data_IF_330102653511
#
_entry.id   IF_330102653511
#
_cell.length_a   1.000
_cell.length_b   1.000
_cell.length_c   1.000
_cell.angle_alpha   90.00
_cell.angle_beta   90.00
_cell.angle_gamma   90.00
#
_symmetry.space_group_name_H-M   'P 1'
#
loop_
_entity.id
_entity.type
_entity.pdbx_description
1 polymer ?
#
# COMPACT_ATOMS: atom_id res chain seq x y z
N UNK A 1 36.16 -10.84 -41.51
CA UNK A 1 36.06 -11.51 -39.83
C UNK A 1 34.55 -10.75 -39.33
N UNK A 2 33.93 -11.82 -38.71
CA UNK A 2 32.98 -11.15 -37.91
C UNK A 2 32.70 -10.44 -36.44
N UNK A 3 32.54 -9.34 -36.28
CA UNK A 3 32.30 -8.95 -34.96
C UNK A 3 31.05 -8.70 -34.86
N UNK A 4 29.85 -9.17 -34.37
CA UNK A 4 28.41 -8.93 -33.98
C UNK A 4 28.77 -8.22 -32.48
N UNK A 5 28.20 -6.68 -32.75
CA UNK A 5 28.24 -5.86 -31.42
C UNK A 5 26.87 -6.22 -31.08
N UNK A 6 26.41 -7.32 -29.74
CA UNK A 6 25.34 -7.49 -29.82
C UNK A 6 24.80 -6.22 -28.47
N UNK A 7 24.54 -5.43 -29.04
CA UNK A 7 23.58 -4.85 -27.87
C UNK A 7 22.36 -5.20 -27.12
N UNK A 8 22.89 -6.31 -26.09
CA UNK A 8 21.88 -6.59 -24.98
C UNK A 8 21.27 -5.44 -24.01
N UNK A 9 19.91 -4.79 -24.72
CA UNK A 9 19.12 -4.13 -24.08
C UNK A 9 18.43 -4.78 -23.26
N UNK A 10 19.63 -4.62 -21.67
CA UNK A 10 19.36 -4.92 -20.45
C UNK A 10 18.52 -3.35 -20.17
N UNK A 11 16.86 -4.22 -21.33
CA UNK A 11 15.59 -3.62 -20.31
C UNK A 11 15.32 -4.32 -19.14
N UNK A 12 16.04 -3.64 -18.10
CA UNK A 12 15.38 -3.47 -16.59
C UNK A 12 13.57 -3.64 -16.60
N UNK A 13 13.17 -4.43 -16.05
CA UNK A 13 11.89 -4.34 -16.28
C UNK A 13 11.40 -2.93 -15.33
N UNK A 14 10.90 -2.32 -15.91
CA UNK A 14 9.96 -0.83 -15.49
C UNK A 14 9.02 -1.19 -15.18
N UNK A 15 9.36 -1.74 -13.63
CA UNK A 15 7.83 -1.94 -12.55
C UNK A 15 7.10 -0.59 -12.61
N UNK A 16 6.38 -0.44 -13.86
CA UNK A 16 5.68 1.23 -14.08
C UNK A 16 3.66 0.84 -13.67
N UNK A 17 3.42 -0.30 -13.34
CA UNK A 17 2.32 -0.65 -12.77
C UNK A 17 1.89 -0.27 -11.20
N UNK A 18 1.12 0.71 -11.77
CA UNK A 18 0.93 1.69 -10.23
C UNK A 18 -0.44 0.93 -10.41
N UNK A 19 -0.92 0.50 -8.86
CA UNK A 19 -2.27 -0.74 -8.55
C UNK A 19 -2.72 0.54 -8.20
N UNK A 20 -4.24 0.50 -8.50
CA UNK A 20 -5.53 1.55 -8.38
C UNK A 20 -5.75 1.44 -7.07
N UNK A 21 -5.75 2.97 -6.31
CA UNK A 21 -5.64 3.48 -5.31
C UNK A 21 -7.62 4.02 -4.66
N UNK A 22 -8.11 3.13 -3.76
CA UNK A 22 -9.40 3.20 -4.05
C UNK A 22 -9.72 3.50 -2.16
N UNK A 23 -10.92 4.38 -2.18
CA UNK A 23 -11.42 4.97 -1.06
C UNK A 23 -12.37 4.23 -0.48
N UNK A 24 -12.10 2.92 0.34
CA UNK A 24 -13.08 1.82 0.69
C UNK A 24 -14.18 2.52 1.46
N UNK A 25 -14.00 3.90 2.35
CA UNK A 25 -15.36 4.50 3.27
C UNK A 25 -16.02 5.27 2.16
N UNK A 26 -16.18 5.74 1.29
CA UNK A 26 -16.95 6.32 0.05
C UNK A 26 -16.71 5.22 -1.38
N UNK A 27 -16.60 3.47 -0.72
CA UNK A 27 -17.29 2.86 -2.17
C UNK A 27 -17.60 1.33 -1.84
N UNK A 28 -19.20 1.45 -2.10
CA UNK A 28 -20.05 0.26 -1.79
C UNK A 28 -18.94 -0.70 -2.15
N UNK A 29 -19.39 -1.63 -0.60
CA UNK A 29 -18.20 -2.97 -0.33
C UNK A 29 -18.61 -3.96 -1.70
N UNK A 30 -20.14 -3.94 -2.11
CA UNK A 30 -20.17 -4.77 -3.32
C UNK A 30 -19.43 -4.96 -4.60
N UNK A 31 -19.15 -3.25 -4.79
CA UNK A 31 -18.49 -3.08 -5.92
C UNK A 31 -17.01 -3.13 -5.57
N UNK A 32 -16.08 -3.33 -4.61
CA UNK A 32 -15.26 -3.40 -4.12
C UNK A 32 -14.93 -5.47 -4.01
N UNK A 33 -15.86 -5.66 -3.98
CA UNK A 33 -15.98 -7.17 -3.68
C UNK A 33 -15.64 -7.88 -5.53
N UNK A 34 -16.39 -6.97 -6.77
CA UNK A 34 -16.62 -7.92 -8.01
C UNK A 34 -15.83 -7.09 -8.57
N UNK A 35 -15.07 -5.59 -8.47
CA UNK A 35 -13.96 -5.59 -8.98
C UNK A 35 -12.82 -6.01 -8.87
N UNK A 36 -12.31 -6.56 -7.79
CA UNK A 36 -11.24 -6.29 -7.70
C UNK A 36 -10.89 -7.74 -6.61
N UNK A 37 -11.73 -8.38 -5.76
CA UNK A 37 -11.84 -9.51 -4.98
C UNK A 37 -12.16 -10.72 -6.04
N UNK A 38 -13.04 -10.58 -6.62
CA UNK A 38 -13.40 -11.59 -7.52
C UNK A 38 -12.90 -11.64 -8.77
N UNK A 39 -12.32 -11.04 -9.50
CA UNK A 39 -11.18 -10.96 -10.55
C UNK A 39 -10.09 -10.92 -10.25
N UNK A 40 -9.21 -11.32 -8.98
CA UNK A 40 -8.10 -11.32 -8.32
C UNK A 40 -7.37 -10.26 -8.97
N UNK A 41 -7.86 -9.56 -9.04
CA UNK A 41 -6.65 -8.34 -9.48
C UNK A 41 -6.09 -7.06 -7.90
N UNK A 42 -5.42 -7.07 -7.81
CA UNK A 42 -4.65 -5.52 -6.76
C UNK A 42 -5.36 -4.57 -7.06
N UNK A 43 -5.17 -3.90 -5.27
CA UNK A 43 -5.23 -2.52 -5.23
C UNK A 43 -4.82 -2.28 -4.15
N UNK A 44 -4.89 -0.69 -3.89
CA UNK A 44 -4.32 -0.24 -3.16
C UNK A 44 -5.40 0.29 -1.95
N UNK A 45 -5.50 0.03 -0.77
CA UNK A 45 -6.50 0.73 0.20
C UNK A 45 -6.21 1.54 1.16
N UNK A 46 -6.77 3.33 0.56
CA UNK A 46 -6.74 4.09 1.42
C UNK A 46 -7.03 4.22 2.92
N UNK A 47 -5.42 4.98 3.51
CA UNK A 47 -5.39 4.51 4.84
C UNK A 47 -6.58 4.89 6.07
N UNK A 48 -7.79 5.79 5.03
CA UNK A 48 -9.15 6.43 5.80
C UNK A 48 -9.39 5.04 6.63
N UNK A 49 -9.38 3.36 5.76
CA UNK A 49 -9.91 2.63 6.38
C UNK A 49 -9.94 1.90 7.73
N UNK A 50 -8.59 2.33 7.92
CA UNK A 50 -8.00 1.69 8.98
C UNK A 50 -7.86 3.00 10.31
N UNK A 51 -8.31 4.25 10.02
CA UNK A 51 -8.62 5.37 11.21
C UNK A 51 -9.35 4.84 12.41
N UNK A 52 -10.39 3.86 12.53
CA UNK A 52 -11.22 3.52 13.57
C UNK A 52 -10.66 2.52 14.25
N UNK A 53 -9.50 1.56 13.82
CA UNK A 53 -8.70 0.80 14.08
C UNK A 53 -7.85 0.81 15.56
N UNK A 54 -8.72 -0.11 16.77
CA UNK A 54 -7.67 0.04 18.04
C UNK A 54 -6.54 0.02 17.83
N UNK A 55 -6.23 -0.90 17.07
CA UNK A 55 -4.73 -1.62 16.52
C UNK A 55 -3.71 -0.17 16.06
N UNK A 56 -4.67 0.46 15.27
CA UNK A 56 -3.88 1.72 15.07
C UNK A 56 -3.83 2.93 15.78
N UNK A 57 -5.33 2.98 16.50
CA UNK A 57 -5.08 3.84 17.29
C UNK A 57 -3.66 3.64 18.83
N UNK A 58 -3.32 2.36 19.27
CA UNK A 58 -2.25 1.87 19.48
C UNK A 58 -0.89 2.77 19.30
N UNK A 59 -0.66 2.07 18.19
CA UNK A 59 0.46 2.30 17.34
C UNK A 59 1.02 3.70 16.68
N UNK A 60 -0.28 4.64 16.62
CA UNK A 60 -0.06 5.62 16.07
C UNK A 60 -0.44 6.77 16.96
N UNK A 61 0.29 7.33 17.41
CA UNK A 61 -0.53 9.00 17.92
C UNK A 61 -0.86 9.82 17.46
N UNK A 62 -1.79 10.59 17.21
CA UNK A 62 -2.50 11.68 16.72
C UNK A 62 -1.84 13.04 17.59
N UNK A 63 -0.89 13.83 16.69
CA UNK A 63 -0.46 15.12 17.59
C UNK A 63 -1.10 16.29 16.61
N UNK A 64 -2.34 16.99 16.97
CA UNK A 64 -2.26 18.17 16.17
C UNK A 64 -2.84 18.09 14.57
N UNK A 65 -1.85 17.73 14.03
CA UNK A 65 -2.44 17.99 12.14
C UNK A 65 -1.65 16.60 11.60
N UNK A 66 -0.94 15.77 12.92
CA UNK A 66 -0.08 14.93 12.14
C UNK A 66 -0.11 13.59 12.82
N UNK A 67 0.07 12.48 12.27
CA UNK A 67 0.04 11.35 12.87
C UNK A 67 1.47 10.06 12.78
N UNK A 68 1.55 9.88 14.40
CA UNK A 68 3.06 9.69 14.19
C UNK A 68 3.25 8.35 14.81
N UNK A 69 3.90 7.83 14.45
CA UNK A 69 4.47 6.24 15.20
C UNK A 69 4.71 6.45 16.93
N UNK A 70 3.79 5.53 17.86
CA UNK A 70 3.76 5.43 18.94
C UNK A 70 5.20 4.80 19.27
N UNK A 71 6.50 5.12 19.14
CA UNK A 71 7.64 4.87 19.19
C UNK A 71 7.52 4.22 20.45
N UNK A 72 7.17 5.05 22.03
CA UNK A 72 7.15 4.80 23.30
C UNK A 72 6.62 3.33 23.52
N UNK A 73 5.36 3.08 22.89
CA UNK A 73 4.51 2.11 23.41
C UNK A 73 5.17 0.58 22.62
N UNK A 74 5.74 1.17 22.07
CA UNK A 74 6.42 -0.04 20.64
C UNK A 74 7.98 -0.72 21.61
N UNK A 75 8.63 0.26 22.11
CA UNK A 75 9.53 -0.18 22.92
C UNK A 75 9.49 -0.46 24.23
N UNK A 76 8.47 -0.07 25.05
CA UNK A 76 8.35 -1.14 26.15
C UNK A 76 7.39 -2.18 25.90
N UNK A 77 7.12 -2.18 24.63
CA UNK A 77 6.33 -3.73 24.95
C UNK A 77 6.90 -4.66 23.97
N UNK A 78 7.85 -4.80 23.52
CA UNK A 78 8.36 -5.35 22.18
C UNK A 78 9.60 -5.21 22.34
N UNK A 79 10.72 -4.08 22.87
CA UNK A 79 12.00 -3.88 22.57
C UNK A 79 12.72 -4.74 24.37
#
# INVERSE_FOLDING_TARGET
MHEKNGDDSNMEPTCSESFPRIDAQNTHWIRLFVEYMLKNKPCILSASITNTWPSRQKWAKRTNNSEEINLDLISNKYG
#
